data_IF_756944042916
#
_entry.id   IF_756944042916
#
_cell.length_a   1.000
_cell.length_b   1.000
_cell.length_c   1.000
_cell.angle_alpha   90.00
_cell.angle_beta   90.00
_cell.angle_gamma   90.00
#
_symmetry.space_group_name_H-M   'P 1'
#
loop_
_entity.id
_entity.type
_entity.pdbx_description
1 polymer ?
#
# COMPACT_ATOMS: atom_id res chain seq x y z
N UNK A 1 1.92 -7.66 -10.80
CA UNK A 1 0.42 -8.50 -11.03
C UNK A 1 0.06 -8.05 -12.27
N UNK A 2 -0.90 -8.59 -12.65
CA UNK A 2 -1.82 -8.22 -13.59
C UNK A 2 -3.30 -8.49 -13.23
N UNK A 3 -4.57 -7.50 -13.03
CA UNK A 3 -5.30 -7.65 -12.97
C UNK A 3 -6.71 -7.81 -14.30
N UNK A 4 -8.28 -8.84 -14.16
CA UNK A 4 -8.89 -7.94 -14.90
C UNK A 4 -10.32 -8.01 -14.29
N UNK A 5 -10.54 -6.84 -14.30
CA UNK A 5 -12.27 -6.69 -13.67
C UNK A 5 -13.01 -6.14 -14.78
N UNK A 6 -14.30 -6.79 -14.81
CA UNK A 6 -15.48 -6.02 -15.74
C UNK A 6 -16.12 -5.50 -15.37
N UNK A 7 -16.33 -4.42 -16.00
CA UNK A 7 -17.10 -3.27 -15.92
C UNK A 7 -18.58 -3.68 -15.50
N UNK A 8 -19.67 -3.07 -15.00
CA UNK A 8 -20.93 -3.13 -15.11
C UNK A 8 -21.93 -2.76 -16.46
N UNK A 9 -20.72 -2.25 -17.38
CA UNK A 9 -21.88 -1.85 -18.46
C UNK A 9 -20.67 -3.13 -19.99
N UNK A 10 -20.28 -4.13 -19.45
CA UNK A 10 -19.93 -5.09 -20.65
C UNK A 10 -18.71 -5.06 -21.27
N UNK A 11 -18.18 -4.25 -20.49
CA UNK A 11 -16.19 -3.82 -21.05
C UNK A 11 -15.66 -4.73 -19.46
N UNK A 12 -14.21 -5.74 -20.33
CA UNK A 12 -13.33 -6.15 -19.91
C UNK A 12 -11.66 -5.49 -20.11
N UNK A 13 -11.63 -4.73 -18.80
CA UNK A 13 -10.53 -4.06 -18.43
C UNK A 13 -9.43 -4.65 -17.47
N UNK A 14 -8.02 -4.77 -18.57
CA UNK A 14 -6.63 -5.41 -17.57
C UNK A 14 -6.03 -4.14 -16.82
N UNK A 15 -6.22 -4.08 -15.73
CA UNK A 15 -5.14 -3.43 -15.05
C UNK A 15 -3.55 -3.88 -14.77
N UNK A 16 -2.35 -3.32 -14.52
CA UNK A 16 -1.66 -3.61 -13.93
C UNK A 16 -1.59 -3.09 -12.57
N UNK A 17 -0.80 -4.00 -11.34
CA UNK A 17 -0.60 -3.76 -10.56
C UNK A 17 1.23 -3.72 -10.02
N UNK A 18 1.50 -2.88 -9.40
CA UNK A 18 2.85 -3.06 -9.17
C UNK A 18 3.16 -2.42 -8.01
N UNK A 19 4.10 -3.04 -6.98
CA UNK A 19 4.70 -2.48 -5.89
C UNK A 19 5.73 -3.17 -5.54
N UNK A 20 6.25 -2.01 -4.77
CA UNK A 20 7.90 -2.04 -4.44
C UNK A 20 7.91 -1.89 -3.05
N UNK A 21 8.44 -2.50 -2.53
CA UNK A 21 8.76 -2.01 -1.10
C UNK A 21 10.19 -2.29 -0.43
N UNK A 22 10.93 -1.69 0.45
CA UNK A 22 11.80 -1.82 1.22
C UNK A 22 11.75 -1.41 2.81
N UNK A 23 11.74 -2.60 3.28
CA UNK A 23 11.63 -2.66 5.03
C UNK A 23 13.29 -2.64 5.54
N UNK A 24 13.41 -1.79 6.44
CA UNK A 24 14.90 -1.87 6.99
C UNK A 24 14.68 -1.81 8.61
N UNK A 25 15.45 -2.56 9.27
CA UNK A 25 15.48 -2.96 11.12
C UNK A 25 16.58 -1.84 11.19
N UNK A 26 16.30 -1.07 11.71
CA UNK A 26 16.72 -0.06 12.79
C UNK A 26 17.62 -0.79 14.25
N UNK A 27 16.84 -1.83 14.90
CA UNK A 27 16.66 -2.29 15.99
C UNK A 27 15.87 -3.74 16.08
N UNK A 28 15.95 -4.69 16.89
CA UNK A 28 15.31 -5.77 16.94
C UNK A 28 13.77 -5.44 17.37
N UNK A 29 13.61 -4.36 18.22
CA UNK A 29 12.64 -3.67 18.23
C UNK A 29 11.86 -3.06 16.99
N UNK A 30 12.94 -2.41 16.34
CA UNK A 30 12.10 -1.05 15.58
C UNK A 30 12.60 -1.86 14.19
N UNK A 31 11.72 -1.50 13.35
CA UNK A 31 11.62 -1.61 11.71
C UNK A 31 10.81 -0.45 11.10
N UNK A 32 11.76 0.37 9.88
CA UNK A 32 10.75 1.14 8.98
C UNK A 32 10.55 0.56 7.80
N UNK A 33 9.38 0.89 7.34
CA UNK A 33 9.25 0.24 5.47
C UNK A 33 8.82 1.56 5.27
N UNK A 34 9.00 1.46 3.74
CA UNK A 34 8.63 2.26 2.94
C UNK A 34 8.00 1.28 1.49
N UNK A 35 7.10 1.91 1.21
CA UNK A 35 6.31 1.52 -0.44
C UNK A 35 6.18 2.18 -1.00
N UNK A 36 5.99 1.52 -2.28
CA UNK A 36 5.52 2.41 -3.43
C UNK A 36 4.42 1.31 -4.22
N UNK A 37 3.24 1.70 -4.27
CA UNK A 37 1.95 1.24 -5.10
C UNK A 37 1.77 1.65 -5.60
N UNK A 38 1.28 1.23 -6.97
CA UNK A 38 0.55 1.41 -8.00
C UNK A 38 -0.46 0.35 -8.33
N UNK A 39 -1.79 0.45 -7.27
CA UNK A 39 -2.68 -0.07 -7.39
C UNK A 39 -3.54 -0.28 -9.15
N UNK A 40 -3.16 0.22 -9.61
CA UNK A 40 -4.22 0.70 -11.27
C UNK A 40 -2.96 0.75 -11.98
N UNK A 41 -2.49 0.25 -13.09
CA UNK A 41 -1.99 0.64 -14.25
C UNK A 41 -3.05 0.41 -15.34
N UNK A 42 -3.00 1.67 -15.91
CA UNK A 42 -4.53 1.69 -16.76
C UNK A 42 -4.15 3.25 -17.66
N UNK A 43 -4.43 2.21 -19.07
CA UNK A 43 -4.76 3.43 -20.15
C UNK A 43 -5.66 4.69 -19.42
N UNK A 44 -5.33 5.82 -19.82
CA UNK A 44 -6.10 7.34 -19.58
C UNK A 44 -7.55 6.95 -20.02
N UNK A 45 -7.68 5.83 -20.91
CA UNK A 45 -8.94 5.94 -21.98
C UNK A 45 -9.97 4.99 -20.18
N UNK A 46 -9.78 4.48 -19.55
CA UNK A 46 -9.66 3.42 -18.74
C UNK A 46 -9.78 3.98 -17.10
N UNK A 47 -9.89 4.84 -16.54
CA UNK A 47 -9.65 4.98 -15.65
C UNK A 47 -8.35 5.14 -14.86
N UNK A 48 -7.03 5.55 -15.55
CA UNK A 48 -5.88 5.80 -15.50
C UNK A 48 -4.91 5.19 -14.65
N UNK A 49 -3.73 5.88 -14.20
CA UNK A 49 -2.71 5.33 -13.32
C UNK A 49 -3.21 5.68 -11.95
N UNK A 50 -3.26 4.85 -11.10
CA UNK A 50 -3.26 4.97 -9.43
C UNK A 50 -1.92 5.06 -8.88
N UNK A 51 -1.31 5.58 -8.55
CA UNK A 51 0.10 5.41 -7.49
C UNK A 51 0.02 6.09 -6.04
N UNK A 52 0.35 5.40 -5.53
CA UNK A 52 0.69 5.81 -3.57
C UNK A 52 2.16 5.43 -3.36
N UNK A 53 2.70 6.36 -2.62
CA UNK A 53 3.93 6.01 -2.03
C UNK A 53 3.48 6.19 -0.40
N UNK A 54 3.79 5.16 0.43
CA UNK A 54 3.72 5.38 1.60
C UNK A 54 5.05 4.69 2.51
N UNK A 55 4.99 5.42 3.65
CA UNK A 55 6.18 4.67 4.91
C UNK A 55 4.87 4.44 6.08
N UNK A 56 5.97 3.02 6.65
CA UNK A 56 5.68 2.66 7.78
C UNK A 56 6.56 2.62 8.90
N UNK A 57 6.35 2.56 9.88
CA UNK A 57 6.90 1.92 11.17
C UNK A 57 6.58 0.90 11.93
N UNK A 58 6.98 -0.02 12.31
CA UNK A 58 6.91 -1.38 13.41
C UNK A 58 7.59 -1.25 14.18
N UNK A 59 6.97 -1.51 15.61
CA UNK A 59 7.91 -1.05 16.99
C UNK A 59 7.44 -2.22 17.84
N UNK A 60 7.85 -3.43 18.09
CA UNK A 60 7.83 -4.22 19.45
C UNK A 60 7.74 -3.58 20.73
N UNK A 61 6.44 -3.33 21.14
CA UNK A 61 6.47 -2.44 22.72
C UNK A 61 7.41 -3.84 23.55
N UNK A 62 6.79 -5.64 23.30
CA UNK A 62 7.56 -6.17 24.05
C UNK A 62 7.45 -7.65 23.18
N UNK A 63 8.13 -8.87 23.29
CA UNK A 63 7.76 -10.01 22.30
C UNK A 63 6.68 -10.98 21.99
N UNK A 64 5.63 -10.17 22.91
CA UNK A 64 4.17 -10.50 22.72
C UNK A 64 3.77 -8.95 21.70
N UNK A 65 4.00 -8.30 21.71
CA UNK A 65 3.02 -6.90 21.62
C UNK A 65 4.17 -6.06 20.67
N UNK A 66 3.65 -5.70 19.27
CA UNK A 66 3.91 -4.90 18.19
C UNK A 66 3.22 -4.17 18.10
N UNK A 67 3.47 -2.60 17.76
CA UNK A 67 2.38 -1.39 16.93
C UNK A 67 3.43 -1.06 15.62
N UNK A 68 2.13 -1.29 14.77
CA UNK A 68 2.55 -0.62 13.64
C UNK A 68 2.00 0.51 13.20
N UNK A 69 3.01 1.10 11.99
CA UNK A 69 1.56 2.58 11.52
C UNK A 69 2.27 2.48 10.64
N UNK A 70 1.57 2.78 9.55
CA UNK A 70 1.33 3.13 8.19
C UNK A 70 0.52 4.19 7.46
N UNK A 71 1.42 4.89 6.99
CA UNK A 71 1.01 6.28 5.87
C UNK A 71 1.36 5.90 4.82
N UNK A 72 -0.06 6.27 4.15
CA UNK A 72 0.58 6.10 2.60
C UNK A 72 -0.28 7.47 2.01
N UNK A 73 0.18 8.20 0.99
CA UNK A 73 -0.47 9.08 0.08
C UNK A 73 -0.81 9.12 -1.41
N UNK A 74 -1.61 9.26 -1.66
CA UNK A 74 -1.71 8.95 -3.38
C UNK A 74 -1.20 9.97 -3.72
N UNK A 75 -0.11 9.61 -4.97
CA UNK A 75 0.51 10.69 -6.04
C UNK A 75 0.22 11.56 -7.27
N UNK A 76 -1.61 11.10 -7.24
CA UNK A 76 -2.65 11.47 -9.03
C UNK A 76 -3.98 11.61 -8.28
N UNK A 77 -4.50 12.44 -8.27
CA UNK A 77 -5.54 12.82 -8.54
C UNK A 77 -6.79 11.94 -8.03
N UNK A 78 -6.47 10.43 -9.04
CA UNK A 78 -7.44 9.03 -9.07
C UNK A 78 -6.97 8.13 -8.18
N UNK A 79 -6.20 8.51 -6.56
CA UNK A 79 -5.94 7.94 -5.79
C UNK A 79 -6.24 8.72 -4.38
N UNK A 80 -7.05 8.07 -3.66
CA UNK A 80 -6.26 8.31 -2.44
C UNK A 80 -5.64 9.46 -1.51
N UNK A 81 -6.49 10.42 -1.35
CA UNK A 81 -5.02 11.95 -1.15
C UNK A 81 -4.23 11.27 0.14
N UNK A 82 -4.52 10.58 0.70
CA UNK A 82 -3.79 10.04 2.32
C UNK A 82 -4.55 9.18 2.33
N UNK A 83 -3.84 7.84 3.35
CA UNK A 83 -4.40 7.01 3.98
C UNK A 83 -3.41 6.84 5.57
N UNK A 84 -4.34 6.87 6.64
CA UNK A 84 -3.36 6.07 8.08
C UNK A 84 -3.71 5.36 8.69
N UNK A 85 -2.80 4.53 8.93
CA UNK A 85 -3.20 3.06 9.37
C UNK A 85 -2.49 2.83 10.97
N UNK A 86 -3.12 2.28 12.06
CA UNK A 86 -2.52 1.85 13.10
C UNK A 86 -3.03 0.69 13.33
N UNK A 87 -1.93 -0.27 13.38
CA UNK A 87 -2.33 -1.97 13.41
C UNK A 87 -1.58 -2.02 15.11
N UNK A 88 -2.29 -3.14 16.03
CA UNK A 88 -1.76 -3.49 16.82
C UNK A 88 -2.13 -4.79 17.12
N UNK A 89 -0.53 -5.68 17.36
CA UNK A 89 -0.69 -7.04 17.16
C UNK A 89 -0.27 -7.29 18.16
N UNK A 90 -0.78 -8.54 19.11
CA UNK A 90 -0.67 -8.89 20.09
C UNK A 90 -0.94 -10.35 20.01
N UNK A 91 0.49 -11.27 20.44
CA UNK A 91 0.80 -12.45 20.84
C UNK A 91 0.36 -13.13 22.02
N UNK A 92 -0.68 -14.06 22.07
CA UNK A 92 -0.73 -14.49 23.10
C UNK A 92 -0.43 -16.41 23.61
#
# INVERSE_FOLDING_TARGET
GLAVEHEDEGGRYTHGLFGIGLEKRFDARLRGVAELAMPQIASSRHGGTQASAGIGLAWLLTHDCEIDTMFSRGLNHNTPYASFTVGLSIRR
#
